data_IF_709483511805
#
_entry.id   IF_709483511805
#
_cell.length_a   1.000
_cell.length_b   1.000
_cell.length_c   1.000
_cell.angle_alpha   90.00
_cell.angle_beta   90.00
_cell.angle_gamma   90.00
#
_symmetry.space_group_name_H-M   'P 1'
#
loop_
_entity.id
_entity.type
_entity.pdbx_description
1 polymer ?
#
# COMPACT_ATOMS: atom_id res chain seq x y z
N UNK A 1 30.52 22.87 -10.01
CA UNK A 1 30.51 24.16 -10.96
C UNK A 1 29.23 25.17 -10.51
N UNK A 2 27.62 24.15 -10.25
CA UNK A 2 26.36 25.24 -10.02
C UNK A 2 26.75 25.94 -9.16
N UNK A 3 27.18 25.39 -7.97
CA UNK A 3 26.97 26.14 -6.52
C UNK A 3 27.74 27.35 -6.62
N UNK A 4 29.00 27.09 -7.41
CA UNK A 4 29.57 28.24 -7.57
C UNK A 4 29.12 29.67 -8.78
N UNK A 5 28.43 29.24 -9.69
CA UNK A 5 27.46 30.13 -10.33
C UNK A 5 26.40 30.83 -9.61
N UNK A 6 25.59 29.99 -8.67
CA UNK A 6 24.86 30.56 -8.23
C UNK A 6 25.29 31.41 -6.76
N UNK A 7 26.58 31.78 -6.20
CA UNK A 7 27.00 32.37 -5.04
C UNK A 7 27.61 33.53 -6.63
N UNK A 8 28.26 33.54 -7.33
CA UNK A 8 28.81 34.91 -8.42
C UNK A 8 27.46 35.38 -8.71
N UNK A 9 26.20 34.96 -9.11
CA UNK A 9 25.16 35.75 -9.23
C UNK A 9 24.79 35.96 -7.94
N UNK A 10 24.50 35.67 -6.95
CA UNK A 10 24.14 36.31 -5.71
C UNK A 10 25.07 37.50 -5.22
N UNK A 11 26.52 37.82 -5.70
CA UNK A 11 27.38 38.37 -5.09
C UNK A 11 27.86 40.22 -6.20
N UNK A 12 26.63 39.52 -7.64
CA UNK A 12 27.22 40.65 -8.75
C UNK A 12 27.05 41.85 -8.47
N UNK A 13 25.72 41.82 -7.41
CA UNK A 13 25.79 43.71 -7.08
C UNK A 13 26.67 44.15 -6.43
N UNK A 14 27.47 43.61 -5.73
CA UNK A 14 28.94 44.09 -4.61
C UNK A 14 29.99 44.09 -5.59
N UNK A 15 29.75 42.86 -6.62
CA UNK A 15 31.16 43.39 -7.83
C UNK A 15 31.43 44.39 -8.28
N UNK A 16 30.21 44.54 -8.92
CA UNK A 16 29.44 45.95 -9.77
C UNK A 16 29.96 46.94 -9.19
N UNK A 17 29.69 47.53 -7.76
CA UNK A 17 30.04 48.52 -6.69
C UNK A 17 31.47 48.25 -6.58
N UNK A 18 32.26 47.34 -6.44
CA UNK A 18 33.46 47.57 -6.02
C UNK A 18 34.16 47.94 -7.28
N UNK A 19 33.74 47.51 -8.71
CA UNK A 19 34.51 48.11 -9.66
C UNK A 19 33.95 49.39 -10.80
N UNK A 20 32.84 49.95 -10.17
CA UNK A 20 32.60 51.24 -9.84
C UNK A 20 33.03 52.13 -9.29
N UNK A 21 33.75 51.95 -7.84
CA UNK A 21 34.17 52.18 -6.97
C UNK A 21 35.25 52.89 -7.22
N UNK A 22 36.02 51.46 -7.75
CA UNK A 22 37.40 51.73 -8.00
C UNK A 22 37.86 52.48 -9.13
N UNK A 23 36.81 52.31 -10.61
CA UNK A 23 36.71 53.42 -11.87
C UNK A 23 36.85 54.73 -10.93
N UNK A 24 36.16 55.20 -10.68
CA UNK A 24 35.79 56.41 -9.70
C UNK A 24 36.72 57.00 -9.12
N UNK A 25 37.54 56.21 -7.73
CA UNK A 25 39.11 56.24 -7.40
C UNK A 25 40.25 56.02 -8.64
N UNK A 26 40.67 56.04 -9.59
CA UNK A 26 41.33 55.92 -10.72
C UNK A 26 41.32 57.23 -11.07
N UNK A 27 39.84 57.62 -11.06
CA UNK A 27 39.49 59.10 -12.45
C UNK A 27 40.08 60.00 -11.53
N UNK A 28 39.64 60.15 -10.15
CA UNK A 28 40.14 60.79 -9.40
C UNK A 28 41.98 61.25 -8.64
N UNK A 29 42.67 60.45 -8.98
CA UNK A 29 44.07 59.98 -9.50
C UNK A 29 44.78 60.96 -10.36
N UNK A 30 43.74 60.08 -11.07
CA UNK A 30 44.47 61.15 -12.87
C UNK A 30 43.84 62.56 -12.60
N UNK A 31 42.60 62.81 -12.37
CA UNK A 31 42.17 64.64 -12.18
C UNK A 31 43.22 65.07 -11.51
N UNK A 32 43.33 64.45 -10.35
CA UNK A 32 44.46 65.26 -9.46
C UNK A 32 45.83 65.24 -9.88
N UNK A 33 46.52 64.71 -10.93
CA UNK A 33 48.19 64.14 -11.05
C UNK A 33 48.69 63.79 -10.37
N UNK A 34 47.98 62.78 -9.64
CA UNK A 34 48.60 62.10 -8.30
C UNK A 34 49.29 60.66 -9.59
N UNK A 35 50.31 60.47 -8.95
CA UNK A 35 50.97 58.97 -9.55
C UNK A 35 50.37 58.12 -9.49
N UNK A 36 49.50 57.37 -10.77
CA UNK A 36 48.88 56.57 -11.27
C UNK A 36 49.05 54.62 -10.26
N UNK A 37 50.48 54.54 -10.07
CA UNK A 37 50.85 53.31 -10.02
C UNK A 37 50.60 53.15 -8.61
N UNK A 38 50.15 54.34 -7.30
CA UNK A 38 49.89 54.82 -6.15
C UNK A 38 48.24 53.88 -6.18
N UNK A 39 47.63 54.39 -7.01
CA UNK A 39 45.99 54.07 -7.10
C UNK A 39 46.09 52.31 -7.62
N UNK A 40 47.10 51.99 -8.25
CA UNK A 40 47.24 50.66 -9.10
C UNK A 40 47.56 49.84 -8.01
N UNK A 41 48.29 50.09 -6.84
CA UNK A 41 49.02 49.48 -5.89
C UNK A 41 47.49 49.19 -4.62
N UNK A 42 46.90 50.22 -4.34
CA UNK A 42 45.55 50.31 -3.59
C UNK A 42 44.57 49.66 -3.73
N UNK A 43 44.04 49.42 -5.76
CA UNK A 43 43.01 48.56 -5.95
C UNK A 43 43.38 47.06 -5.91
N UNK A 44 44.75 47.08 -6.39
CA UNK A 44 45.12 45.58 -5.80
C UNK A 44 45.75 45.03 -4.18
N UNK A 45 45.87 45.80 -3.28
CA UNK A 45 45.32 45.47 -2.33
C UNK A 45 44.53 45.07 -1.57
N UNK A 46 43.63 46.44 -2.05
CA UNK A 46 41.87 45.76 -1.83
C UNK A 46 41.72 44.67 -2.24
N UNK A 47 41.38 44.73 -3.78
CA UNK A 47 41.32 43.36 -4.51
C UNK A 47 41.58 42.25 -3.79
N UNK A 48 42.92 42.28 -3.48
CA UNK A 48 43.33 40.82 -2.32
C UNK A 48 42.89 40.14 -1.28
N UNK A 49 42.29 41.93 -0.29
CA UNK A 49 41.41 41.16 0.55
C UNK A 49 40.39 40.58 0.66
N UNK A 50 39.50 41.93 -0.64
CA UNK A 50 38.13 41.36 -1.30
C UNK A 50 37.68 39.61 -1.91
N UNK A 51 38.99 39.53 -2.40
CA UNK A 51 39.27 38.05 -2.68
C UNK A 51 39.27 37.06 -1.81
N UNK A 52 40.10 37.22 -0.54
CA UNK A 52 39.96 36.93 0.31
C UNK A 52 38.42 36.56 0.92
N UNK A 53 37.86 37.57 1.15
CA UNK A 53 36.57 37.77 2.25
C UNK A 53 35.26 36.63 1.54
N UNK A 54 35.59 37.08 -0.11
CA UNK A 54 34.57 35.98 -1.29
C UNK A 54 35.12 34.96 -1.05
N UNK A 55 36.17 34.00 -0.74
CA UNK A 55 36.21 32.73 -0.64
C UNK A 55 35.73 32.26 0.76
N UNK A 56 36.39 33.03 1.61
CA UNK A 56 35.55 32.54 2.94
C UNK A 56 34.22 32.45 2.88
N UNK A 57 33.38 33.44 2.12
CA UNK A 57 32.33 33.09 2.40
C UNK A 57 31.54 31.83 1.53
N UNK A 58 32.42 32.02 0.31
CA UNK A 58 31.55 30.86 -0.29
C UNK A 58 32.06 29.70 0.06
N UNK A 59 33.01 29.47 0.87
CA UNK A 59 32.93 28.13 1.85
C UNK A 59 32.01 28.39 2.66
N UNK A 60 31.16 28.74 3.44
CA UNK A 60 30.59 28.48 3.99
C UNK A 60 28.94 28.63 3.43
N UNK A 61 28.89 29.49 2.40
CA UNK A 61 27.52 29.05 1.54
C UNK A 61 27.67 27.75 0.82
N UNK A 62 28.95 27.01 0.56
CA UNK A 62 28.86 25.88 0.00
C UNK A 62 28.45 25.02 0.90
N UNK A 63 29.13 25.03 2.38
CA UNK A 63 28.79 24.06 3.47
C UNK A 63 27.10 24.28 3.77
N UNK A 64 26.82 25.56 3.77
CA UNK A 64 25.14 25.10 3.92
C UNK A 64 24.34 24.85 2.82
N UNK A 65 24.50 25.14 1.60
CA UNK A 65 23.84 24.15 0.16
C UNK A 65 24.02 23.07 0.03
N UNK A 66 25.09 22.75 0.87
CA UNK A 66 25.32 21.21 0.79
C UNK A 66 24.44 20.60 1.60
N UNK A 67 24.47 20.71 2.77
CA UNK A 67 22.81 20.53 4.17
C UNK A 67 22.19 20.29 3.77
N UNK A 68 21.76 21.86 2.88
CA UNK A 68 20.42 21.60 2.19
C UNK A 68 19.75 20.84 1.36
N UNK A 69 20.90 19.98 0.48
CA UNK A 69 20.74 19.45 -0.50
C UNK A 69 20.72 18.23 -0.21
N UNK A 70 21.44 17.94 1.00
CA UNK A 70 20.97 16.02 2.03
C UNK A 70 20.01 16.30 2.37
N UNK A 71 19.28 17.58 3.04
CA UNK A 71 18.07 17.32 3.81
C UNK A 71 16.83 16.94 3.02
N UNK A 72 16.84 18.29 1.44
CA UNK A 72 15.86 17.39 0.87
C UNK A 72 16.30 16.15 -0.06
N UNK A 73 17.32 15.57 -0.14
CA UNK A 73 17.46 14.04 -0.73
C UNK A 73 16.96 12.14 0.08
N UNK A 74 16.65 13.20 1.13
CA UNK A 74 16.26 11.98 2.24
C UNK A 74 15.01 11.77 2.32
N UNK A 75 14.42 10.70 2.49
CA UNK A 75 12.95 9.96 2.29
C UNK A 75 12.16 10.41 3.59
N UNK A 76 12.75 10.67 4.79
CA UNK A 76 12.43 11.48 5.62
C UNK A 76 13.03 12.66 6.17
N UNK A 77 12.11 14.09 6.23
CA UNK A 77 12.42 15.40 6.32
C UNK A 77 12.70 15.63 7.77
N UNK A 78 13.73 15.60 8.71
CA UNK A 78 14.17 16.06 9.70
C UNK A 78 14.10 17.63 10.02
N UNK A 79 13.59 18.56 10.75
CA UNK A 79 14.11 19.92 10.85
C UNK A 79 15.57 20.06 11.23
N UNK A 80 15.50 19.31 12.19
CA UNK A 80 17.15 19.21 13.09
C UNK A 80 18.47 19.23 11.94
N UNK A 81 18.26 18.47 10.75
CA UNK A 81 19.09 18.67 9.61
C UNK A 81 19.18 20.05 9.05
N UNK A 82 17.96 21.21 9.23
CA UNK A 82 18.55 22.17 8.30
C UNK A 82 19.99 23.13 8.53
N UNK A 83 20.42 23.29 8.02
CA UNK A 83 21.44 24.51 8.00
C UNK A 83 20.94 25.60 8.94
N UNK A 84 21.34 25.59 9.92
CA UNK A 84 20.90 26.72 11.43
C UNK A 84 21.17 28.31 10.47
N UNK A 85 20.22 28.90 10.77
CA UNK A 85 19.94 30.50 10.15
C UNK A 85 21.06 31.38 10.50
N UNK A 86 21.81 32.35 9.95
CA UNK A 86 22.35 33.36 10.22
C UNK A 86 21.82 34.78 10.87
N UNK A 87 20.47 34.69 11.30
CA UNK A 87 19.31 35.28 11.20
C UNK A 87 19.21 36.14 10.11
N UNK A 88 17.97 37.13 9.98
CA UNK A 88 17.01 37.56 9.20
C UNK A 88 15.98 37.02 8.55
N UNK A 89 16.03 36.91 7.31
CA UNK A 89 15.18 36.04 6.27
C UNK A 89 15.04 34.83 6.64
N UNK A 90 16.34 34.43 6.69
CA UNK A 90 16.43 33.10 6.94
C UNK A 90 16.00 32.14 8.31
N UNK A 91 15.83 32.98 9.46
CA UNK A 91 15.44 32.65 10.71
C UNK A 91 13.74 32.08 10.28
N UNK A 92 13.16 33.51 9.47
CA UNK A 92 11.66 33.23 9.36
C UNK A 92 11.49 31.95 8.61
N UNK A 93 11.98 31.54 7.85
CA UNK A 93 12.04 30.61 7.28
C UNK A 93 12.33 29.37 7.47
N UNK A 94 13.46 29.01 8.38
CA UNK A 94 13.61 28.02 9.39
C UNK A 94 12.19 28.03 10.80
N UNK A 95 11.86 28.76 10.91
CA UNK A 95 10.45 29.16 11.98
C UNK A 95 9.28 28.04 11.11
N UNK A 96 9.37 28.48 9.82
CA UNK A 96 7.85 28.52 8.97
C UNK A 96 8.13 26.49 8.52
N UNK A 97 9.72 25.93 8.36
CA UNK A 97 9.44 24.89 8.12
C UNK A 97 9.32 24.02 9.15
N UNK A 98 9.89 24.55 10.40
CA UNK A 98 9.61 23.82 11.66
C UNK A 98 8.04 23.86 11.95
N UNK A 99 7.20 24.73 11.35
CA UNK A 99 5.55 25.03 11.86
C UNK A 99 5.54 24.04 10.42
N UNK A 100 5.32 23.98 9.14
CA UNK A 100 4.75 22.94 8.30
C UNK A 100 4.89 21.50 8.71
N UNK A 101 6.68 21.21 9.34
CA UNK A 101 6.80 19.92 9.66
C UNK A 101 5.64 19.59 11.14
N UNK A 102 5.60 20.31 11.97
CA UNK A 102 4.83 19.72 13.17
C UNK A 102 3.49 19.94 12.73
N UNK A 103 2.37 20.55 11.45
CA UNK A 103 1.74 20.18 11.08
C UNK A 103 1.72 19.07 10.13
N UNK A 104 2.38 18.77 9.75
CA UNK A 104 2.52 17.20 8.71
C UNK A 104 2.11 16.12 9.86
N UNK A 105 2.97 16.17 10.45
CA UNK A 105 3.27 15.26 11.84
C UNK A 105 2.25 15.07 12.44
N UNK A 106 1.13 16.38 12.70
CA UNK A 106 0.47 16.35 13.80
C UNK A 106 -0.56 16.16 12.23
N UNK A 107 -1.02 16.24 11.72
CA UNK A 107 -2.21 15.15 10.81
C UNK A 107 -1.73 14.02 10.25
N UNK A 108 -0.45 13.76 10.24
CA UNK A 108 -0.30 11.82 10.62
C UNK A 108 -0.74 11.53 11.33
N UNK A 109 -0.47 11.93 12.60
CA UNK A 109 -1.22 11.65 14.27
C UNK A 109 -2.55 11.40 14.30
N UNK A 110 -3.41 12.69 13.70
CA UNK A 110 -4.46 12.39 13.64
C UNK A 110 -4.92 11.30 12.74
N UNK A 111 -4.47 11.71 11.90
CA UNK A 111 -4.95 10.61 10.42
C UNK A 111 -4.97 9.05 10.76
N UNK A 112 -3.80 8.81 11.70
CA UNK A 112 -3.72 7.34 11.67
C UNK A 112 -4.45 6.84 13.53
N UNK A 113 -4.85 7.88 14.24
CA UNK A 113 -5.63 7.86 15.33
C UNK A 113 -7.28 7.44 14.41
N UNK A 114 -7.87 8.27 13.50
CA UNK A 114 -8.73 8.06 13.11
C UNK A 114 -8.97 6.82 12.52
N UNK A 115 -7.78 6.24 12.15
CA UNK A 115 -7.88 5.01 11.64
C UNK A 115 -7.68 3.62 12.56
N UNK A 116 -7.55 4.02 12.96
CA UNK A 116 -7.33 3.30 13.78
C UNK A 116 -9.09 3.03 15.20
N UNK A 117 -9.38 4.47 15.35
CA UNK A 117 -10.72 4.89 16.15
C UNK A 117 -11.47 3.71 15.02
N UNK A 118 -11.57 3.87 13.52
CA UNK A 118 -12.34 3.24 12.25
C UNK A 118 -12.56 1.76 12.63
N UNK A 119 -11.18 1.22 12.37
CA UNK A 119 -10.83 -0.58 12.77
C UNK A 119 -11.79 -0.57 14.32
N UNK A 120 -11.45 -0.07 15.20
CA UNK A 120 -12.12 -0.69 16.55
C UNK A 120 -13.08 -0.14 16.42
N UNK A 121 -14.00 0.51 16.00
CA UNK A 121 -15.67 0.83 15.63
C UNK A 121 -16.02 -0.31 15.21
N UNK A 122 -15.73 -0.41 13.49
CA UNK A 122 -16.18 -1.57 13.11
C UNK A 122 -16.32 -3.25 13.36
N UNK A 123 -14.66 -3.13 13.83
CA UNK A 123 -14.84 -4.79 14.92
C UNK A 123 -15.72 -4.76 16.09
N UNK A 124 -15.65 -3.75 16.46
CA UNK A 124 -16.57 -3.76 17.76
C UNK A 124 -18.96 -4.26 17.12
N UNK A 125 -18.68 -3.53 15.90
CA UNK A 125 -20.23 -3.71 15.20
C UNK A 125 -20.20 -4.64 14.67
N UNK A 126 -18.79 -5.68 14.41
CA UNK A 126 -19.04 -6.63 13.22
C UNK A 126 -19.51 -7.63 14.35
N UNK A 127 -18.77 -7.47 15.72
CA UNK A 127 -19.18 -8.42 17.19
C UNK A 127 -20.58 -8.60 17.43
N UNK A 128 -21.02 -6.85 17.51
CA UNK A 128 -22.44 -6.96 17.58
C UNK A 128 -23.37 -7.33 16.73
N UNK A 129 -22.90 -7.96 15.43
CA UNK A 129 -23.75 -8.24 14.33
C UNK A 129 -23.66 -9.70 14.14
N UNK A 130 -22.61 -10.39 15.23
CA UNK A 130 -22.43 -12.07 14.71
C UNK A 130 -23.25 -12.37 15.96
N UNK A 131 -23.64 -11.56 17.42
CA UNK A 131 -24.81 -12.23 18.49
C UNK A 131 -26.21 -12.59 17.80
N UNK A 132 -26.87 -11.56 16.92
CA UNK A 132 -28.33 -12.02 16.45
C UNK A 132 -28.00 -12.64 15.07
N UNK A 133 -26.78 -13.23 14.49
CA UNK A 133 -26.69 -13.94 13.59
C UNK A 133 -26.98 -15.77 14.22
N UNK A 134 -25.74 -15.37 15.25
CA UNK A 134 -25.82 -16.95 16.36
C UNK A 134 -27.43 -17.30 16.60
N UNK A 135 -27.53 -16.05 17.77
CA UNK A 135 -29.58 -16.13 18.24
C UNK A 135 -30.21 -16.88 16.92
N UNK A 136 -30.78 -16.06 15.78
CA UNK A 136 -31.14 -16.82 14.27
C UNK A 136 -31.10 -17.76 14.43
N UNK A 137 -29.58 -18.72 14.25
CA UNK A 137 -29.01 -20.03 13.64
C UNK A 137 -29.81 -20.97 14.50
N UNK A 138 -29.86 -20.41 16.00
CA UNK A 138 -29.90 -21.44 16.96
C UNK A 138 -31.37 -21.68 16.97
N UNK A 139 -31.84 -20.55 16.51
CA UNK A 139 -34.11 -20.98 16.24
C UNK A 139 -34.17 -21.47 15.24
N UNK A 140 -33.30 -21.48 14.17
CA UNK A 140 -33.76 -22.33 12.94
C UNK A 140 -33.06 -23.58 12.90
N UNK A 141 -32.24 -24.16 14.11
CA UNK A 141 -31.96 -25.53 14.37
C UNK A 141 -33.29 -26.14 14.80
N UNK A 142 -34.77 -25.18 15.55
CA UNK A 142 -35.86 -25.91 16.47
C UNK A 142 -36.44 -26.24 14.83
N UNK A 143 -36.44 -26.21 13.81
CA UNK A 143 -37.41 -26.92 13.18
C UNK A 143 -36.48 -27.29 11.32
N UNK A 144 -36.57 -28.28 11.03
CA UNK A 144 -36.00 -28.73 9.75
C UNK A 144 -37.21 -28.64 8.85
N UNK A 145 -37.85 -27.04 8.43
CA UNK A 145 -38.52 -26.61 7.36
C UNK A 145 -38.00 -26.33 6.33
N UNK A 146 -38.10 -26.62 4.80
CA UNK A 146 -37.90 -25.80 3.61
C UNK A 146 -37.32 -24.25 3.68
N UNK A 147 -38.19 -23.33 4.40
CA UNK A 147 -38.22 -22.18 5.09
C UNK A 147 -37.13 -22.09 5.95
N UNK A 148 -37.14 -22.84 6.56
CA UNK A 148 -35.75 -22.60 7.87
C UNK A 148 -34.26 -22.69 7.36
N UNK A 149 -34.32 -23.76 6.08
CA UNK A 149 -33.17 -24.06 5.46
C UNK A 149 -32.89 -23.05 4.37
N UNK A 150 -34.10 -22.33 3.55
CA UNK A 150 -33.42 -20.72 2.84
C UNK A 150 -33.15 -20.09 3.87
N UNK A 151 -33.55 -19.64 5.15
CA UNK A 151 -33.55 -18.55 5.55
C UNK A 151 -31.92 -18.83 6.09
N UNK A 152 -31.63 -20.30 7.11
CA UNK A 152 -30.33 -20.22 7.04
C UNK A 152 -29.32 -20.54 5.82
N UNK A 153 -29.66 -20.13 5.03
CA UNK A 153 -28.57 -20.13 3.64
C UNK A 153 -28.44 -18.57 3.46
N UNK A 154 -29.62 -17.84 3.40
CA UNK A 154 -29.46 -15.89 3.92
C UNK A 154 -28.25 -15.45 5.25
N UNK A 155 -28.59 -16.04 6.21
CA UNK A 155 -27.62 -15.72 7.25
C UNK A 155 -26.26 -16.10 7.17
N UNK A 156 -26.14 -17.62 6.49
CA UNK A 156 -24.58 -17.75 5.94
C UNK A 156 -24.03 -16.88 5.11
N UNK A 157 -24.86 -16.49 3.85
CA UNK A 157 -24.52 -15.44 3.49
C UNK A 157 -23.84 -14.06 3.93
N UNK A 158 -25.20 -13.53 5.13
CA UNK A 158 -24.94 -12.75 5.93
C UNK A 158 -23.48 -12.38 6.95
N UNK A 159 -23.39 -13.63 7.29
CA UNK A 159 -22.31 -14.13 8.04
C UNK A 159 -20.84 -13.72 6.97
N UNK A 160 -20.83 -14.18 5.70
CA UNK A 160 -19.85 -14.05 5.18
C UNK A 160 -19.63 -12.87 4.73
N UNK A 161 -20.64 -11.98 4.37
CA UNK A 161 -20.27 -10.67 4.37
C UNK A 161 -20.28 -9.94 5.42
N UNK A 162 -20.73 -10.08 6.57
CA UNK A 162 -19.73 -9.59 7.99
C UNK A 162 -18.08 -9.58 7.79
N UNK A 163 -17.78 -11.12 7.60
CA UNK A 163 -16.81 -11.59 7.94
C UNK A 163 -15.74 -10.72 6.38
N UNK A 164 -15.84 -10.89 5.14
CA UNK A 164 -15.63 -9.34 4.31
C UNK A 164 -15.18 -8.42 4.65
N UNK A 165 -16.19 -7.63 5.01
CA UNK A 165 -15.75 -6.25 5.90
C UNK A 165 -14.56 -6.66 6.59
N UNK A 166 -14.81 -7.16 7.92
CA UNK A 166 -13.57 -7.63 9.27
C UNK A 166 -12.15 -7.89 8.17
N UNK A 167 -12.34 -8.57 7.09
CA UNK A 167 -10.95 -9.27 6.48
C UNK A 167 -10.62 -7.55 5.74
N UNK A 168 -11.57 -6.99 5.06
CA UNK A 168 -11.28 -5.86 4.38
C UNK A 168 -10.70 -4.95 4.93
N UNK A 169 -11.09 -4.59 6.27
CA UNK A 169 -10.33 -3.43 7.18
C UNK A 169 -9.14 -3.68 7.59
N UNK A 170 -8.97 -5.09 8.05
CA UNK A 170 -7.44 -5.67 8.48
C UNK A 170 -6.50 -6.19 7.36
N UNK A 171 -7.02 -6.24 6.24
CA UNK A 171 -5.83 -6.18 5.17
C UNK A 171 -4.74 -4.51 5.13
N UNK A 172 -5.89 -3.38 5.51
CA UNK A 172 -5.18 -2.11 5.50
C UNK A 172 -4.70 -1.67 6.58
N UNK A 173 -4.93 -2.61 7.44
CA UNK A 173 -4.18 -2.37 9.18
C UNK A 173 -2.65 -2.54 9.01
N UNK A 174 -1.75 -2.39 9.74
CA UNK A 174 -0.21 -2.52 9.89
C UNK A 174 0.00 -4.19 10.03
N UNK A 175 1.20 -4.12 9.11
CA UNK A 175 1.65 -5.78 8.90
C UNK A 175 1.72 -6.50 10.31
N UNK A 176 1.66 -6.07 11.10
CA UNK A 176 2.12 -6.81 12.43
C UNK A 176 1.08 -7.87 12.96
N UNK A 177 0.31 -8.06 11.90
CA UNK A 177 -0.90 -9.56 12.45
C UNK A 177 -0.58 -10.61 12.23
N UNK A 178 0.23 -11.05 10.83
CA UNK A 178 0.37 -12.30 10.49
C UNK A 178 1.13 -12.77 11.55
N UNK A 179 0.15 -14.31 11.78
CA UNK A 179 1.12 -15.65 12.13
C UNK A 179 1.02 -16.36 11.45
N UNK A 180 2.69 -16.57 10.62
CA UNK A 180 2.94 -17.28 10.18
C UNK A 180 3.56 -18.59 11.02
N UNK A 181 2.98 -20.00 10.96
CA UNK A 181 3.25 -20.88 11.32
C UNK A 181 3.12 -21.84 10.20
N UNK A 182 3.87 -23.22 10.54
CA UNK A 182 3.55 -24.50 9.60
C UNK A 182 2.34 -24.93 10.09
N UNK A 183 1.28 -25.42 8.61
CA UNK A 183 0.07 -26.03 9.03
C UNK A 183 0.26 -26.84 7.77
N UNK A 184 -0.66 -28.35 8.21
CA UNK A 184 -1.18 -29.30 7.19
C UNK A 184 -2.26 -28.45 5.72
N UNK A 185 -1.66 -28.06 4.53
CA UNK A 185 -2.50 -27.43 4.04
C UNK A 185 -3.98 -28.32 4.04
N UNK A 186 -4.09 -29.80 3.94
CA UNK A 186 -5.29 -30.64 4.71
C UNK A 186 -6.03 -30.41 5.31
N UNK A 187 -5.91 -30.08 6.38
CA UNK A 187 -6.34 -29.15 7.48
C UNK A 187 -7.10 -28.13 7.39
N UNK A 188 -6.38 -27.24 6.71
CA UNK A 188 -6.95 -25.44 5.76
C UNK A 188 -8.32 -26.07 4.86
N UNK A 189 -8.08 -26.77 4.25
CA UNK A 189 -8.98 -27.23 3.08
C UNK A 189 -10.17 -27.76 4.12
N UNK A 190 -10.27 -28.79 4.80
CA UNK A 190 -11.15 -29.59 5.03
C UNK A 190 -12.10 -28.71 5.82
N UNK A 191 -11.35 -27.59 7.30
CA UNK A 191 -12.32 -26.41 7.46
C UNK A 191 -12.87 -25.85 6.77
N UNK A 192 -12.84 -25.54 5.43
CA UNK A 192 -13.52 -24.49 4.44
C UNK A 192 -14.49 -26.08 3.85
N UNK A 193 -13.97 -26.70 3.51
CA UNK A 193 -15.10 -27.39 2.95
C UNK A 193 -16.11 -27.90 3.69
N UNK A 194 -15.97 -27.98 4.87
CA UNK A 194 -16.82 -28.56 6.66
C UNK A 194 -17.94 -27.44 6.73
N UNK A 195 -17.41 -26.24 6.27
CA UNK A 195 -18.52 -25.00 6.42
C UNK A 195 -19.52 -24.88 5.24
N UNK A 196 -18.77 -25.73 4.29
CA UNK A 196 -19.66 -25.68 3.16
C UNK A 196 -21.03 -26.64 2.55
N UNK A 197 -20.73 -27.70 3.11
CA UNK A 197 -20.94 -29.40 2.74
C UNK A 197 -22.79 -28.93 2.91
N UNK A 198 -23.31 -28.55 3.89
CA UNK A 198 -24.25 -28.16 3.52
C UNK A 198 -25.56 -27.99 2.08
N UNK A 199 -24.25 -26.77 1.35
CA UNK A 199 -23.80 -26.33 0.05
C UNK A 199 -24.20 -27.28 -0.89
N UNK A 200 -22.98 -28.35 -0.83
CA UNK A 200 -22.65 -29.30 -1.31
C UNK A 200 -23.89 -30.53 -1.72
N UNK A 201 -24.36 -30.84 -0.45
CA UNK A 201 -25.68 -31.87 -0.24
C UNK A 201 -26.44 -31.54 -0.84
N UNK A 202 -27.16 -30.38 -0.52
CA UNK A 202 -28.03 -29.22 -1.45
C UNK A 202 -28.56 -29.30 -2.54
N UNK A 203 -27.24 -28.73 -3.05
CA UNK A 203 -27.05 -28.92 -4.93
C UNK A 203 -26.72 -30.30 -5.43
N UNK A 204 -26.44 -30.82 -4.78
CA UNK A 204 -26.58 -32.55 -4.85
C UNK A 204 -24.72 -31.95 -5.92
N UNK A 205 -23.80 -31.20 -5.30
CA UNK A 205 -22.45 -30.89 -6.30
C UNK A 205 -21.33 -32.36 -5.78
N UNK A 206 -21.02 -32.82 -6.52
CA UNK A 206 -20.28 -33.97 -6.30
C UNK A 206 -19.02 -33.23 -5.86
N UNK A 207 -18.41 -33.39 -4.56
CA UNK A 207 -16.92 -32.60 -4.02
C UNK A 207 -15.55 -33.85 -4.65
N UNK A 208 -14.62 -33.75 -5.18
CA UNK A 208 -13.24 -34.15 -5.50
C UNK A 208 -12.39 -34.10 -5.19
N UNK A 209 -11.52 -34.16 -4.19
CA UNK A 209 -10.64 -33.86 -3.00
C UNK A 209 -9.71 -35.27 -2.62
N UNK A 210 -8.48 -34.67 -3.56
CA UNK A 210 -7.51 -35.49 -3.54
C UNK A 210 -6.41 -34.53 -2.52
N UNK A 211 -6.03 -35.55 -0.97
CA UNK A 211 -5.06 -35.43 0.08
C UNK A 211 -4.04 -34.95 -0.43
N UNK A 212 -3.32 -33.77 0.10
CA UNK A 212 -2.47 -33.35 -0.47
C UNK A 212 -1.01 -33.25 0.06
N UNK A 213 -1.00 -34.04 1.62
CA UNK A 213 -0.60 -34.35 2.76
C UNK A 213 0.96 -33.07 2.69
N UNK A 214 0.64 -32.23 2.37
CA UNK A 214 1.23 -31.11 2.24
C UNK A 214 1.74 -30.05 3.53
N UNK A 215 2.55 -29.81 3.86
CA UNK A 215 2.96 -28.50 4.78
C UNK A 215 3.71 -27.01 4.23
N UNK A 216 3.04 -26.38 4.87
CA UNK A 216 3.11 -25.13 4.22
C UNK A 216 3.43 -23.66 5.31
N UNK A 217 4.13 -22.79 4.99
CA UNK A 217 4.31 -21.59 6.21
C UNK A 217 3.64 -20.59 5.48
N UNK A 218 1.86 -20.72 6.13
CA UNK A 218 1.29 -19.62 6.14
C UNK A 218 0.58 -19.13 7.29
N UNK A 219 -0.60 -18.04 7.21
CA UNK A 219 -1.17 -17.86 8.07
C UNK A 219 -2.69 -18.69 8.15
N UNK A 220 -3.27 -19.24 8.43
CA UNK A 220 -4.34 -19.87 8.52
C UNK A 220 -5.29 -19.60 8.15
N UNK A 221 -5.81 -18.61 8.98
CA UNK A 221 -6.89 -17.88 8.98
C UNK A 221 -7.23 -16.76 7.74
N UNK A 222 -6.24 -16.46 6.94
CA UNK A 222 -5.97 -15.50 6.26
C UNK A 222 -6.02 -16.58 5.11
N UNK A 223 -5.36 -17.63 5.01
CA UNK A 223 -5.45 -18.67 3.26
C UNK A 223 -6.98 -19.45 3.88
N UNK A 224 -7.35 -19.71 5.02
CA UNK A 224 -8.75 -20.30 5.21
C UNK A 224 -10.00 -18.94 4.61
N UNK A 225 -9.87 -18.14 4.92
CA UNK A 225 -10.79 -17.35 4.58
C UNK A 225 -10.73 -16.57 2.45
N UNK A 226 -9.34 -17.21 1.64
CA UNK A 226 -8.81 -17.19 0.27
C UNK A 226 -9.74 -18.31 0.20
N UNK A 227 -9.97 -19.88 0.39
CA UNK A 227 -10.06 -21.23 0.01
C UNK A 227 -11.72 -20.88 0.69
N UNK A 228 -12.51 -20.32 0.97
CA UNK A 228 -14.21 -20.51 1.24
C UNK A 228 -14.72 -19.60 0.45
N UNK A 229 -13.55 -18.52 0.31
CA UNK A 229 -14.37 -17.48 -1.06
C UNK A 229 -14.38 -18.53 -2.10
N UNK A 230 -13.11 -18.76 -2.70
CA UNK A 230 -13.20 -19.83 -3.71
C UNK A 230 -13.80 -20.81 -4.08
N UNK A 231 -14.10 -21.47 -2.75
CA UNK A 231 -15.77 -22.41 -2.61
C UNK A 231 -16.70 -21.66 -2.77
N UNK A 232 -17.18 -20.64 -1.72
CA UNK A 232 -18.44 -20.07 -2.19
C UNK A 232 -18.55 -19.46 -3.61
N UNK A 233 -17.61 -19.11 -4.53
CA UNK A 233 -17.72 -18.55 -6.03
C UNK A 233 -18.11 -19.99 -6.72
N UNK A 234 -17.10 -21.24 -6.76
CA UNK A 234 -17.45 -22.35 -7.37
C UNK A 234 -18.69 -22.96 -7.34
N UNK A 235 -19.35 -22.98 -5.58
CA UNK A 235 -20.69 -23.20 -5.27
C UNK A 235 -21.87 -22.61 -6.12
N UNK A 236 -21.41 -20.87 -5.79
CA UNK A 236 -22.59 -20.51 -6.44
C UNK A 236 -23.13 -20.59 -7.83
N UNK A 237 -21.06 -20.16 -8.94
CA UNK A 237 -21.63 -20.49 -10.60
C UNK A 237 -21.93 -21.91 -10.88
N UNK A 238 -21.71 -23.42 -10.44
CA UNK A 238 -21.57 -24.77 -10.21
C UNK A 238 -23.82 -24.61 -10.13
N UNK A 239 -24.29 -25.60 -11.42
CA UNK A 239 -25.30 -25.93 -11.57
C UNK A 239 -25.62 -27.50 -10.43
N UNK A 240 -26.60 -27.44 -9.94
CA UNK A 240 -27.06 -28.76 -9.17
C UNK A 240 -26.82 -29.63 -9.74
N UNK A 241 -26.22 -31.05 -9.40
CA UNK A 241 -25.55 -32.08 -9.94
C UNK A 241 -24.04 -32.03 -10.69
N UNK A 242 -23.51 -31.05 -10.69
CA UNK A 242 -22.33 -30.31 -11.18
C UNK A 242 -21.32 -30.68 -10.13
N UNK A 243 -19.52 -30.43 -10.26
CA UNK A 243 -18.87 -31.22 -9.93
C UNK A 243 -17.06 -30.01 -9.22
N UNK A 244 -17.16 -30.13 -8.20
CA UNK A 244 -15.96 -29.37 -7.99
C UNK A 244 -14.82 -29.82 -7.14
N UNK A 245 -14.03 -29.92 -7.83
CA UNK A 245 -12.49 -30.57 -7.40
C UNK A 245 -11.14 -29.79 -6.59
N UNK A 246 -10.77 -30.37 -5.95
CA UNK A 246 -9.43 -29.95 -5.29
C UNK A 246 -8.23 -30.32 -5.34
N UNK A 247 -7.44 -30.61 -6.22
CA UNK A 247 -6.17 -31.27 -6.63
C UNK A 247 -5.28 -30.60 -6.06
N UNK A 248 -4.16 -30.99 -5.78
CA UNK A 248 -2.35 -30.38 -5.89
C UNK A 248 -1.38 -30.95 -6.59
N UNK A 249 -0.98 -29.69 -7.24
CA UNK A 249 -0.29 -30.14 -8.54
C UNK A 249 0.95 -29.75 -7.86
N UNK A 250 2.79 -30.21 -8.41
CA UNK A 250 3.83 -30.03 -8.42
C UNK A 250 3.65 -28.33 -9.01
N UNK A 251 4.55 -27.75 -8.87
CA UNK A 251 6.05 -27.62 -7.80
C UNK A 251 4.28 -27.50 -6.39
N UNK A 252 3.80 -26.39 -6.15
CA UNK A 252 3.36 -26.44 -5.33
C UNK A 252 1.69 -25.51 -5.65
N UNK A 253 1.19 -25.97 -6.67
CA UNK A 253 -0.25 -25.90 -6.59
C UNK A 253 -0.88 -26.51 -5.74
N UNK A 254 -2.40 -25.16 -5.77
CA UNK A 254 -3.75 -25.74 -5.36
C UNK A 254 -4.69 -25.44 -6.55
N UNK A 255 -5.35 -26.29 -6.81
CA UNK A 255 -6.11 -25.82 -8.01
C UNK A 255 -7.29 -25.91 -7.60
N UNK A 256 -8.60 -25.01 -7.43
CA UNK A 256 -9.87 -25.21 -6.89
C UNK A 256 -10.90 -25.10 -8.43
N UNK A 257 -11.06 -26.63 -8.85
CA UNK A 257 -11.73 -26.47 -10.61
C UNK A 257 -13.04 -26.69 -9.97
N UNK A 258 -14.20 -25.81 -10.53
CA UNK A 258 -15.68 -26.16 -11.06
C UNK A 258 -16.21 -26.33 -12.42
N UNK A 259 -17.10 -27.57 -12.29
CA UNK A 259 -17.94 -27.26 -13.67
C UNK A 259 -18.75 -26.41 -13.83
N UNK A 260 -19.19 -25.11 -13.73
CA UNK A 260 -19.57 -24.13 -13.34
C UNK A 260 -19.64 -23.14 -14.92
N UNK A 261 -20.78 -22.43 -15.22
CA UNK A 261 -20.74 -21.33 -15.83
C UNK A 261 -19.55 -20.78 -17.10
N UNK A 262 -18.69 -21.14 -16.56
CA UNK A 262 -16.86 -20.14 -16.69
C UNK A 262 -16.93 -18.80 -17.00
N UNK A 263 -15.94 -18.29 -17.03
CA UNK A 263 -15.58 -16.85 -17.61
C UNK A 263 -15.40 -16.91 -18.77
N UNK A 264 -16.00 -15.37 -19.49
CA UNK A 264 -15.36 -14.68 -20.56
C UNK A 264 -13.85 -14.59 -20.36
N UNK A 265 -13.24 -14.81 -21.83
CA UNK A 265 -11.86 -14.60 -21.83
C UNK A 265 -11.42 -13.08 -21.68
N UNK A 266 -12.03 -12.36 -22.08
CA UNK A 266 -12.15 -10.47 -21.96
C UNK A 266 -12.43 -10.30 -20.22
N UNK A 267 -13.17 -11.08 -19.36
CA UNK A 267 -13.34 -10.69 -18.37
C UNK A 267 -12.23 -11.27 -17.32
N UNK A 268 -11.51 -12.16 -17.51
CA UNK A 268 -9.84 -12.92 -16.98
C UNK A 268 -9.51 -12.13 -16.50
N UNK A 269 -8.94 -11.23 -16.95
CA UNK A 269 -8.02 -10.34 -16.56
C UNK A 269 -8.38 -9.17 -15.59
N UNK A 270 -9.71 -8.85 -15.57
CA UNK A 270 -10.41 -8.27 -14.62
C UNK A 270 -10.85 -8.75 -13.42
N UNK A 271 -11.38 -10.26 -12.79
CA UNK A 271 -11.79 -10.82 -11.98
C UNK A 271 -11.32 -10.47 -10.66
N UNK A 272 -10.21 -9.71 -10.97
CA UNK A 272 -9.60 -9.61 -9.51
C UNK A 272 -9.52 -8.35 -8.81
N UNK A 273 -10.11 -7.42 -9.91
CA UNK A 273 -9.96 -5.87 -9.85
C UNK A 273 -11.22 -5.28 -8.62
N UNK A 274 -10.57 -4.13 -8.20
CA UNK A 274 -11.85 -3.80 -6.96
C UNK A 274 -13.20 -3.60 -7.38
N UNK A 275 -13.97 -3.99 -6.89
CA UNK A 275 -15.75 -4.09 -7.31
C UNK A 275 -15.94 -4.30 -8.85
N UNK A 276 -15.28 -5.09 -9.27
CA UNK A 276 -15.36 -5.45 -10.53
C UNK A 276 -16.73 -6.65 -10.70
N UNK A 277 -17.54 -6.85 -11.62
CA UNK A 277 -18.47 -7.95 -11.71
C UNK A 277 -18.30 -8.12 -13.17
N UNK A 278 -18.35 -9.40 -13.52
CA UNK A 278 -18.46 -9.68 -14.60
C UNK A 278 -20.16 -9.46 -15.78
N UNK A 279 -20.10 -9.98 -17.01
CA UNK A 279 -21.06 -9.44 -17.72
C UNK A 279 -22.23 -10.19 -17.30
N UNK A 280 -22.27 -11.83 -16.47
CA UNK A 280 -23.03 -12.70 -15.72
C UNK A 280 -23.29 -12.06 -14.68
N UNK A 281 -22.69 -11.49 -13.82
CA UNK A 281 -22.98 -10.48 -12.56
C UNK A 281 -23.87 -9.46 -12.94
N UNK A 282 -24.04 -8.45 -14.21
CA UNK A 282 -24.76 -7.40 -14.44
C UNK A 282 -26.42 -7.82 -14.43
N UNK A 283 -26.64 -9.23 -14.82
CA UNK A 283 -27.60 -9.81 -14.58
C UNK A 283 -28.52 -10.26 -13.32
N UNK A 284 -27.33 -10.57 -12.85
CA UNK A 284 -27.81 -10.97 -11.03
C UNK A 284 -26.80 -10.01 -10.10
N UNK A 285 -27.52 -8.59 -10.02
CA UNK A 285 -27.67 -7.42 -9.20
C UNK A 285 -26.50 -7.94 -7.28
N UNK A 286 -26.54 -9.03 -7.47
CA UNK A 286 -25.95 -9.21 -5.80
C UNK A 286 -24.63 -9.51 -6.08
N UNK A 287 -23.66 -9.41 -6.83
CA UNK A 287 -22.16 -9.73 -6.67
C UNK A 287 -21.63 -8.39 -6.58
N UNK A 288 -20.74 -8.06 -5.44
CA UNK A 288 -20.08 -6.61 -5.10
C UNK A 288 -18.50 -6.70 -5.45
N UNK A 289 -17.83 -7.93 -6.54
CA UNK A 289 -16.73 -8.09 -6.65
C UNK A 289 -15.29 -7.44 -6.01
N UNK A 290 -15.89 -7.73 -4.65
CA UNK A 290 -15.11 -7.43 -2.75
C UNK A 290 -14.31 -8.91 -3.29
N UNK A 291 -14.61 -10.06 -3.03
CA UNK A 291 -14.59 -10.84 -2.61
C UNK A 291 -12.98 -11.58 -3.00
N UNK A 292 -12.95 -11.84 -4.96
CA UNK A 292 -11.46 -11.98 -5.51
C UNK A 292 -10.46 -11.10 -5.03
N UNK A 293 -11.29 -10.01 -5.37
CA UNK A 293 -10.11 -8.33 -4.75
C UNK A 293 -9.22 -9.00 -3.93
N UNK A 294 -10.15 -9.07 -2.54
CA UNK A 294 -9.79 -9.67 -1.27
C UNK A 294 -8.76 -10.74 -1.32
N UNK A 295 -8.78 -11.87 -1.99
CA UNK A 295 -8.08 -12.86 -2.05
C UNK A 295 -6.89 -12.99 -2.91
N UNK A 296 -6.68 -12.16 -3.90
CA UNK A 296 -5.63 -11.40 -4.43
C UNK A 296 -4.70 -10.89 -3.50
N UNK A 297 -5.21 -9.48 -2.99
CA UNK A 297 -4.58 -9.04 -1.55
C UNK A 297 -3.80 -10.05 -0.93
N UNK A 298 -5.09 -10.70 -0.08
CA UNK A 298 -4.27 -11.81 1.02
C UNK A 298 -3.19 -12.46 0.20
N UNK A 299 -3.07 -13.04 -0.87
CA UNK A 299 -2.24 -13.71 -1.50
C UNK A 299 -0.90 -12.83 -1.62
N UNK A 300 -1.05 -11.47 -1.88
CA UNK A 300 -0.13 -10.83 -2.03
C UNK A 300 0.86 -11.16 -0.96
N UNK A 301 -0.20 -10.31 0.24
CA UNK A 301 0.58 -10.17 1.43
C UNK A 301 1.14 -11.31 2.22
N UNK A 302 0.60 -12.88 1.84
CA UNK A 302 1.01 -14.02 2.02
C UNK A 302 2.80 -14.67 1.39
N UNK A 303 2.76 -13.57 -0.07
CA UNK A 303 3.41 -13.92 -0.80
C UNK A 303 3.28 -14.86 -1.48
N UNK A 304 2.26 -15.62 -2.02
CA UNK A 304 1.74 -16.18 -3.17
C UNK A 304 0.84 -15.95 -4.16
N UNK A 305 0.89 -16.45 -4.69
CA UNK A 305 0.39 -16.26 -6.44
C UNK A 305 -1.07 -16.80 -6.68
N UNK A 306 -1.92 -16.36 -7.45
CA UNK A 306 -3.75 -16.36 -7.44
C UNK A 306 -3.84 -16.11 -9.38
N UNK A 307 -4.34 -16.82 -9.79
CA UNK A 307 -4.85 -16.69 -11.23
C UNK A 307 -6.29 -17.57 -11.46
N UNK A 308 -6.77 -17.01 -12.57
CA UNK A 308 -7.60 -18.51 -12.95
C UNK A 308 -7.55 -18.61 -14.53
N UNK A 309 -8.03 -19.84 -14.57
CA UNK A 309 -8.58 -20.84 -15.84
C UNK A 309 -9.57 -20.69 -16.19
N UNK A 310 -10.48 -20.72 -17.34
CA UNK A 310 -11.71 -20.73 -17.45
C UNK A 310 -12.26 -20.79 -19.03
N UNK A 311 -12.94 -21.15 -19.05
CA UNK A 311 -13.81 -21.74 -20.58
C UNK A 311 -15.19 -21.57 -20.14
N UNK A 312 -16.39 -20.87 -21.29
CA UNK A 312 -17.70 -20.55 -21.00
C UNK A 312 -17.97 -22.09 -21.14
N UNK A 313 -19.43 -22.40 -20.15
CA UNK A 313 -19.72 -23.34 -20.31
C UNK A 313 -18.85 -24.60 -19.68
N UNK A 314 -17.18 -24.88 -19.72
CA UNK A 314 -16.67 -25.69 -19.23
C UNK A 314 -16.40 -25.59 -17.81
N UNK A 315 -16.23 -24.34 -16.94
CA UNK A 315 -16.44 -23.97 -15.41
C UNK A 315 -15.11 -23.43 -15.58
N UNK A 316 -14.43 -23.41 -14.33
CA UNK A 316 -13.40 -22.43 -14.43
C UNK A 316 -12.31 -23.47 -13.08
N UNK A 317 -10.65 -23.25 -13.08
CA UNK A 317 -9.96 -23.42 -12.45
C UNK A 317 -9.94 -22.30 -12.00
N UNK A 318 -9.43 -22.01 -10.63
CA UNK A 318 -9.04 -20.93 -9.59
C UNK A 318 -7.71 -21.47 -9.17
N UNK A 319 -6.52 -21.35 -9.81
CA UNK A 319 -5.25 -21.61 -8.87
C UNK A 319 -4.48 -20.77 -8.37
N UNK A 320 -4.13 -21.56 -6.83
CA UNK A 320 -3.09 -20.79 -6.30
C UNK A 320 -2.05 -21.42 -5.84
N UNK A 321 -0.63 -20.37 -6.21
CA UNK A 321 0.43 -20.72 -6.40
C UNK A 321 1.31 -20.74 -4.43
N UNK A 322 1.48 -21.57 -4.22
CA UNK A 322 1.37 -21.47 -2.45
C UNK A 322 3.82 -21.57 -2.64
N UNK A 323 3.81 -21.59 -3.26
CA UNK A 323 5.71 -21.12 -3.91
C UNK A 323 5.75 -19.71 -3.30
N UNK A 324 5.73 -19.66 -1.25
CA UNK A 324 6.17 -18.15 -1.29
C UNK A 324 7.37 -17.56 -1.70
N UNK A 325 7.51 -16.09 -2.59
CA UNK A 325 8.39 -15.51 -3.06
C UNK A 325 9.09 -14.79 -1.37
N UNK A 326 10.24 -14.58 -1.65
CA UNK A 326 11.10 -14.17 -0.49
C UNK A 326 10.23 -12.53 -0.29
N UNK A 327 9.74 -12.30 0.45
CA UNK A 327 9.07 -11.03 1.01
C UNK A 327 10.15 -10.12 1.16
N UNK A 328 10.20 -8.95 0.53
CA UNK A 328 11.47 -8.18 0.65
C UNK A 328 10.39 -7.56 2.03
N UNK A 329 11.38 -7.41 2.60
CA UNK A 329 11.06 -6.48 4.56
C UNK A 329 11.39 -5.25 3.94
N UNK A 330 10.55 -4.09 3.75
CA UNK A 330 10.96 -2.89 3.47
C UNK A 330 11.55 -2.34 4.46
#
# INVERSE_FOLDING_TARGET
MKVFSIYIKKQGGKILFYLLFSAVFFCLFFLYQIPLHAAVYAVFVGSAFGIAVLIFQFIKFRQKYVQLERAVSQKEFLPENLPKAEGGLEAEYEKLVERLYENIQNMENIYNEKELDMLEYYTLWVHQIKTPIASMYLKLQGEDSEFSREIGTDLMRIEQYVEMVLCYLRLDSSEKDYVFREYSLDSIIKQAVRRFAPQFIRKKIKLEYETTNAVILTDEKWLLFVLEQLLSNSLKYTKPGGCISLQWKPPQLLVVKDTGIGIAKEDLPRIFEKGYTGYNGREDKKASGIGLYLCKRICEKLGYGIWAESEIHKGTEMILDLKRKKLEIE
#
